data_IF_479442493731
#
_entry.id   IF_479442493731
#
_cell.length_a   1.000
_cell.length_b   1.000
_cell.length_c   1.000
_cell.angle_alpha   90.00
_cell.angle_beta   90.00
_cell.angle_gamma   90.00
#
_symmetry.space_group_name_H-M   'P 1'
#
loop_
_entity.id
_entity.type
_entity.pdbx_description
1 polymer ?
#
# COMPACT_ATOMS: atom_id res chain seq x y z
N UNK A 1 -12.64 -40.58 -39.92
CA UNK A 1 -11.53 -40.01 -39.80
C UNK A 1 -10.69 -41.38 -39.48
N UNK A 2 -8.89 -41.08 -40.21
CA UNK A 2 -8.48 -41.98 -39.67
C UNK A 2 -7.65 -42.07 -38.05
N UNK A 3 -7.61 -43.24 -37.65
CA UNK A 3 -7.41 -42.95 -35.97
C UNK A 3 -5.83 -41.99 -36.17
N UNK A 4 -4.94 -42.30 -36.87
CA UNK A 4 -3.52 -41.58 -36.76
C UNK A 4 -4.33 -39.96 -36.93
N UNK A 5 -5.08 -39.12 -37.20
CA UNK A 5 -5.19 -38.02 -37.72
C UNK A 5 -6.26 -37.72 -36.07
N UNK A 6 -6.88 -39.03 -35.58
CA UNK A 6 -7.39 -38.38 -34.13
C UNK A 6 -6.17 -37.85 -33.20
N UNK A 7 -5.73 -38.91 -33.07
CA UNK A 7 -4.14 -38.78 -32.43
C UNK A 7 -3.76 -37.50 -32.37
N UNK A 8 -2.74 -37.05 -33.74
CA UNK A 8 -2.47 -36.11 -34.30
C UNK A 8 -3.15 -34.38 -33.63
N UNK A 9 -4.46 -34.78 -33.81
CA UNK A 9 -5.47 -33.41 -33.80
C UNK A 9 -5.66 -33.84 -32.12
N UNK A 10 -5.78 -34.37 -31.28
CA UNK A 10 -5.37 -34.34 -29.64
C UNK A 10 -4.01 -33.66 -29.19
N UNK A 11 -2.78 -34.40 -30.14
CA UNK A 11 -1.77 -33.81 -29.50
C UNK A 11 -1.76 -32.52 -29.61
N UNK A 12 -1.81 -31.92 -30.63
CA UNK A 12 -2.12 -30.38 -30.88
C UNK A 12 -2.99 -29.87 -30.30
N UNK A 13 -4.39 -29.84 -30.29
CA UNK A 13 -4.81 -29.48 -29.28
C UNK A 13 -4.17 -29.15 -27.63
N UNK A 14 -3.71 -30.44 -27.01
CA UNK A 14 -2.84 -30.63 -25.54
C UNK A 14 -1.61 -29.96 -26.24
N UNK A 15 -0.90 -29.82 -27.12
CA UNK A 15 0.35 -28.84 -27.11
C UNK A 15 -0.13 -26.94 -27.33
N UNK A 16 -0.97 -26.73 -27.62
CA UNK A 16 -1.65 -25.26 -27.86
C UNK A 16 -2.18 -25.29 -26.04
N UNK A 17 -2.84 -25.90 -25.63
CA UNK A 17 -3.10 -25.52 -24.25
C UNK A 17 -1.87 -25.68 -23.51
N UNK A 18 -0.61 -26.26 -23.57
CA UNK A 18 0.42 -25.87 -22.58
C UNK A 18 0.66 -24.95 -23.59
N UNK A 19 0.91 -24.39 -24.26
CA UNK A 19 1.78 -23.21 -24.76
C UNK A 19 0.89 -22.19 -24.58
N UNK A 20 -0.53 -21.92 -24.11
CA UNK A 20 -1.24 -21.00 -23.81
C UNK A 20 -1.38 -21.08 -22.32
N UNK A 21 -1.41 -21.75 -21.09
CA UNK A 21 -0.99 -22.29 -20.05
C UNK A 21 0.12 -21.61 -19.66
N UNK A 22 1.38 -22.18 -20.20
CA UNK A 22 2.53 -21.54 -19.78
C UNK A 22 2.63 -19.93 -20.02
N UNK A 23 2.01 -20.00 -21.37
CA UNK A 23 2.38 -17.93 -21.46
C UNK A 23 1.65 -17.43 -20.49
N UNK A 24 0.29 -17.88 -20.20
CA UNK A 24 -0.40 -16.70 -19.00
C UNK A 24 0.39 -17.26 -17.70
N UNK A 25 0.54 -17.91 -17.34
CA UNK A 25 1.82 -18.03 -16.41
C UNK A 25 3.26 -17.54 -15.77
N UNK A 26 3.84 -17.87 -17.25
CA UNK A 26 4.60 -16.54 -17.33
C UNK A 26 4.76 -15.57 -17.34
N UNK A 27 3.55 -14.91 -17.64
CA UNK A 27 3.26 -13.47 -17.92
C UNK A 27 2.12 -12.98 -16.38
N UNK A 28 1.53 -13.53 -15.93
CA UNK A 28 1.30 -13.32 -14.25
C UNK A 28 2.48 -13.25 -13.39
N UNK A 29 4.17 -14.22 -13.66
CA UNK A 29 4.75 -14.61 -12.64
C UNK A 29 5.79 -12.69 -13.00
N UNK A 30 5.78 -12.43 -14.47
CA UNK A 30 6.20 -11.19 -14.90
C UNK A 30 5.61 -9.88 -14.11
N UNK A 31 4.32 -9.87 -14.32
CA UNK A 31 3.87 -8.80 -13.77
C UNK A 31 3.79 -8.56 -12.25
N UNK A 32 3.98 -9.82 -11.28
CA UNK A 32 4.30 -9.50 -9.93
C UNK A 32 5.47 -8.89 -9.66
N UNK A 33 6.20 -9.62 -10.41
CA UNK A 33 7.90 -8.75 -10.40
C UNK A 33 7.80 -7.47 -10.58
N UNK A 34 6.99 -6.33 -11.20
CA UNK A 34 6.59 -4.84 -11.11
C UNK A 34 6.55 -4.42 -10.67
N UNK A 35 7.62 -3.49 -10.27
CA UNK A 35 7.14 -2.69 -8.70
C UNK A 35 5.47 -1.89 -8.63
N UNK A 36 4.91 -1.64 -7.50
CA UNK A 36 3.57 -1.02 -7.34
C UNK A 36 3.35 0.03 -7.28
N UNK A 37 2.49 0.62 -8.63
CA UNK A 37 2.47 2.04 -8.99
C UNK A 37 1.05 2.16 -7.98
N UNK A 38 1.81 3.46 -7.23
CA UNK A 38 0.79 4.25 -6.32
C UNK A 38 0.47 5.46 -6.50
N UNK A 39 -0.60 5.43 -6.63
CA UNK A 39 -1.00 7.05 -6.61
C UNK A 39 -1.98 7.77 -5.68
N UNK A 40 -1.60 8.54 -5.01
CA UNK A 40 -1.95 10.12 -3.74
C UNK A 40 -2.51 11.05 -4.30
N UNK A 41 -3.68 10.81 -4.18
CA UNK A 41 -4.12 12.44 -4.07
C UNK A 41 -4.74 12.91 -2.89
N UNK A 42 -5.36 13.99 -2.54
CA UNK A 42 -6.25 14.47 -0.98
C UNK A 42 -7.49 13.94 -1.35
N UNK A 43 -7.90 12.68 -2.56
CA UNK A 43 -9.01 11.82 -2.22
C UNK A 43 -9.14 10.65 -1.89
N UNK A 44 -8.07 9.99 -2.83
CA UNK A 44 -7.98 8.47 -2.71
C UNK A 44 -6.27 8.17 -2.45
N UNK A 45 -6.28 7.06 -2.56
CA UNK A 45 -4.93 6.44 -2.88
C UNK A 45 -5.45 4.94 -3.63
N UNK A 46 -4.71 4.84 -4.80
CA UNK A 46 -4.53 3.89 -5.27
C UNK A 46 -3.63 2.99 -5.79
N UNK A 47 -3.44 1.78 -5.86
CA UNK A 47 -2.27 0.67 -6.53
C UNK A 47 -3.18 -0.07 -7.98
N UNK A 48 -1.79 -1.09 -8.62
CA UNK A 48 -2.28 -1.75 -9.32
C UNK A 48 -2.29 -3.20 -8.82
N UNK A 49 -1.92 -3.48 -7.26
CA UNK A 49 -1.95 -4.67 -6.86
C UNK A 49 -2.68 -4.88 -5.72
N UNK A 50 -3.22 -4.54 -5.39
CA UNK A 50 -4.40 -4.01 -4.31
C UNK A 50 -3.80 -3.41 -3.22
N UNK A 51 -4.93 -3.85 -2.44
CA UNK A 51 -4.24 -3.33 -0.38
C UNK A 51 -4.77 -4.42 0.22
N UNK A 52 -4.11 -5.26 0.26
CA UNK A 52 -4.49 -6.65 1.44
C UNK A 52 -4.07 -6.53 2.36
N UNK A 53 -3.73 -5.30 2.99
CA UNK A 53 -3.18 -5.01 4.29
C UNK A 53 -3.99 -3.57 5.24
N UNK A 54 -4.65 -2.82 4.04
CA UNK A 54 -4.76 -1.60 3.97
C UNK A 54 -4.14 -0.69 4.01
N UNK A 55 -4.07 0.94 4.43
CA UNK A 55 -3.34 1.87 4.21
C UNK A 55 -3.20 2.49 5.98
N UNK A 56 -2.19 3.08 6.18
CA UNK A 56 -1.82 3.37 7.58
C UNK A 56 -1.34 4.87 7.13
N UNK A 57 -1.85 6.01 7.75
CA UNK A 57 -1.73 7.53 7.33
C UNK A 57 -1.66 8.37 8.48
N UNK A 58 0.00 8.74 8.69
CA UNK A 58 0.48 8.98 9.62
C UNK A 58 0.97 11.11 9.41
N UNK A 59 0.22 11.99 9.82
CA UNK A 59 0.44 13.09 10.11
C UNK A 59 1.83 13.45 10.93
N UNK A 60 2.91 13.86 10.31
CA UNK A 60 4.56 14.11 10.62
C UNK A 60 4.33 15.68 10.95
N UNK A 61 5.40 16.20 11.60
CA UNK A 61 5.79 17.06 12.13
C UNK A 61 7.43 17.29 11.84
N UNK A 62 7.95 17.48 10.78
CA UNK A 62 9.36 17.23 10.43
C UNK A 62 10.56 18.13 11.34
N UNK A 63 11.10 17.40 11.88
CA UNK A 63 12.50 17.77 12.90
C UNK A 63 13.20 17.89 11.81
N UNK A 64 14.04 16.98 11.22
CA UNK A 64 14.98 17.37 10.20
C UNK A 64 15.16 17.15 8.78
N UNK A 65 15.44 17.58 7.81
CA UNK A 65 15.63 17.00 6.17
C UNK A 65 16.77 16.45 6.11
N UNK A 66 16.43 15.71 5.45
CA UNK A 66 17.96 14.73 4.53
C UNK A 66 18.90 15.08 3.70
N UNK A 67 19.86 14.73 2.91
CA UNK A 67 20.43 15.83 1.96
C UNK A 67 19.88 15.04 0.96
N UNK A 68 18.65 14.37 0.68
CA UNK A 68 17.85 14.21 -0.36
C UNK A 68 16.39 14.74 -0.58
N UNK A 69 16.62 15.61 0.89
CA UNK A 69 15.56 16.76 0.40
C UNK A 69 14.09 16.10 1.12
N UNK A 70 14.21 15.01 1.84
CA UNK A 70 12.79 14.07 2.31
C UNK A 70 12.90 13.83 3.89
N UNK A 71 12.42 14.00 4.81
CA UNK A 71 12.34 13.46 5.68
C UNK A 71 13.15 13.36 6.39
N UNK A 72 14.03 13.03 7.20
CA UNK A 72 14.74 12.37 8.12
C UNK A 72 14.36 12.43 9.22
N UNK A 73 14.07 13.05 10.46
CA UNK A 73 13.52 13.15 11.13
C UNK A 73 12.05 13.55 11.80
N UNK A 74 11.42 12.78 12.18
CA UNK A 74 10.08 13.80 12.35
C UNK A 74 9.29 12.51 13.60
N UNK A 75 8.51 13.60 14.14
CA UNK A 75 7.66 13.42 14.84
C UNK A 75 6.15 12.60 14.47
N UNK A 76 5.63 11.72 14.99
CA UNK A 76 4.22 11.51 14.30
C UNK A 76 3.01 11.92 15.39
N UNK A 77 2.44 12.78 15.03
CA UNK A 77 1.52 13.56 16.25
C UNK A 77 -0.30 12.62 16.10
N UNK A 78 -0.11 12.23 14.91
CA UNK A 78 -1.51 11.37 14.25
C UNK A 78 -1.88 10.26 13.88
N UNK A 79 -2.62 9.74 13.86
CA UNK A 79 -2.38 8.44 12.71
C UNK A 79 -3.93 7.73 12.19
N UNK A 80 -4.01 7.36 11.01
CA UNK A 80 -5.80 7.03 10.99
C UNK A 80 -4.50 5.61 9.72
N UNK A 81 -5.93 4.73 10.15
CA UNK A 81 -5.47 3.00 9.41
C UNK A 81 -6.62 2.78 8.74
N UNK A 82 -6.47 2.43 7.67
CA UNK A 82 -7.72 1.76 6.78
C UNK A 82 -7.78 0.55 7.31
N UNK A 83 -8.66 -0.49 7.36
CA UNK A 83 -8.58 -1.60 7.88
C UNK A 83 -9.78 -2.42 6.45
N UNK A 84 -9.19 -3.55 5.51
CA UNK A 84 -10.55 -4.13 4.87
C UNK A 84 -11.17 -5.15 5.79
N UNK A 85 -12.40 -4.99 5.27
CA UNK A 85 -13.22 -5.43 6.02
C UNK A 85 -13.08 -7.08 5.68
N UNK A 86 -13.30 -8.06 6.23
CA UNK A 86 -13.31 -9.74 6.38
C UNK A 86 -14.45 -10.19 6.25
N UNK A 87 -14.84 -10.45 6.37
CA UNK A 87 -16.87 -11.26 5.73
C UNK A 87 -16.65 -12.34 6.13
N UNK A 88 -16.69 -13.29 7.58
CA UNK A 88 -17.12 -14.36 8.25
C UNK A 88 -17.02 -15.15 6.93
N UNK A 89 -15.88 -16.14 6.85
CA UNK A 89 -16.25 -17.45 5.74
C UNK A 89 -15.88 -16.90 4.05
N UNK A 90 -15.67 -15.55 4.00
CA UNK A 90 -14.83 -15.54 2.51
C UNK A 90 -13.85 -14.66 2.52
N UNK A 91 -12.52 -15.06 1.61
CA UNK A 91 -11.82 -14.55 1.39
C UNK A 91 -12.20 -12.58 1.03
N UNK A 92 -11.16 -11.67 1.68
CA UNK A 92 -11.87 -10.47 1.34
C UNK A 92 -11.39 -10.37 -0.09
N UNK A 93 -11.97 -9.42 -0.61
CA UNK A 93 -11.72 -8.67 -1.90
C UNK A 93 -11.38 -7.41 -1.60
N UNK A 94 -9.48 -7.20 -1.52
CA UNK A 94 -8.79 -5.97 -1.20
C UNK A 94 -9.23 -5.15 -2.58
N UNK A 95 -10.05 -3.79 -2.24
CA UNK A 95 -9.74 -2.71 -3.12
C UNK A 95 -8.52 -2.64 -3.96
N UNK A 96 -8.76 -2.03 -5.07
CA UNK A 96 -7.40 -1.17 -5.40
C UNK A 96 -7.55 0.22 -5.54
N UNK A 97 -8.40 0.30 -5.05
CA UNK A 97 -8.68 1.80 -4.61
C UNK A 97 -9.32 2.36 -3.25
N UNK A 98 -9.01 2.93 -2.12
CA UNK A 98 -9.71 3.53 -0.92
C UNK A 98 -9.73 4.87 -1.51
N UNK A 99 -11.10 5.18 -1.21
CA UNK A 99 -11.38 6.76 -1.38
C UNK A 99 -11.59 7.08 0.12
N UNK A 100 -11.28 8.30 0.15
CA UNK A 100 -10.74 8.89 1.62
C UNK A 100 -12.71 9.72 2.49
N UNK A 101 -13.41 10.30 1.10
CA UNK A 101 -14.67 10.75 1.75
C UNK A 101 -15.87 9.65 1.75
N UNK A 102 -15.68 8.66 1.52
CA UNK A 102 -17.09 7.80 1.10
C UNK A 102 -16.38 6.32 2.01
N UNK A 103 -17.69 5.70 2.38
CA UNK A 103 -17.05 4.44 2.69
C UNK A 103 -17.51 3.30 1.63
N UNK A 104 -16.59 2.49 1.99
CA UNK A 104 -16.35 1.64 1.56
C UNK A 104 -16.10 -0.05 2.13
N UNK A 105 -15.38 -0.98 1.39
CA UNK A 105 -15.40 -2.34 1.82
C UNK A 105 -14.69 -2.30 2.99
N UNK A 106 -14.42 -1.54 3.86
CA UNK A 106 -13.18 -1.16 4.59
C UNK A 106 -13.69 0.07 5.61
N UNK A 107 -13.23 0.10 6.83
CA UNK A 107 -13.32 0.99 7.88
C UNK A 107 -11.71 1.93 8.04
N UNK A 108 -12.05 2.70 8.95
CA UNK A 108 -10.59 4.05 9.82
C UNK A 108 -10.91 3.55 11.25
N UNK A 109 -9.56 3.55 11.84
CA UNK A 109 -9.64 3.68 13.19
C UNK A 109 -8.43 4.94 13.32
N UNK A 110 -8.38 5.90 14.17
CA UNK A 110 -7.51 6.51 14.26
C UNK A 110 -7.18 6.85 16.05
N UNK A 111 -6.06 7.58 16.13
CA UNK A 111 -5.43 7.70 17.34
C UNK A 111 -4.30 9.01 17.41
N UNK A 112 -4.53 9.75 18.31
CA UNK A 112 -3.63 10.54 18.76
C UNK A 112 -1.86 9.76 18.76
N UNK A 113 -0.78 9.76 18.30
CA UNK A 113 0.34 9.59 18.63
C UNK A 113 1.36 10.89 19.01
N UNK A 114 2.18 10.48 19.66
CA UNK A 114 3.82 11.51 19.78
C UNK A 114 4.98 9.77 20.34
N UNK A 115 5.21 9.82 18.73
CA UNK A 115 6.20 8.82 18.48
C UNK A 115 7.30 9.10 17.51
N UNK A 116 8.42 9.69 18.15
CA UNK A 116 9.74 10.54 17.08
C UNK A 116 10.10 9.53 16.11
N UNK A 117 10.81 9.53 15.34
CA UNK A 117 11.40 8.55 14.34
C UNK A 117 12.20 9.22 13.33
N UNK A 118 13.35 8.19 13.69
CA UNK A 118 14.68 8.72 12.49
C UNK A 118 14.53 7.58 11.63
N UNK A 119 15.06 8.28 10.15
CA UNK A 119 15.32 7.05 9.24
C UNK A 119 16.52 6.50 9.02
N UNK A 120 16.95 5.39 9.02
CA UNK A 120 18.56 4.87 9.02
C UNK A 120 18.16 3.56 7.50
N UNK A 121 18.66 4.61 6.93
CA UNK A 121 18.96 3.82 5.35
C UNK A 121 17.22 2.97 4.99
N UNK A 122 16.27 1.92 4.72
CA UNK A 122 15.12 2.02 4.07
C UNK A 122 14.43 1.73 5.79
N UNK A 123 14.79 2.07 6.27
CA UNK A 123 14.16 1.66 7.56
C UNK A 123 13.88 2.95 8.39
N UNK A 124 12.98 2.67 9.56
CA UNK A 124 12.39 3.45 10.35
C UNK A 124 12.02 3.40 11.80
N UNK A 125 13.23 4.10 12.58
CA UNK A 125 13.68 3.58 13.73
C UNK A 125 12.95 4.52 14.96
N UNK A 126 12.51 3.87 15.89
CA UNK A 126 11.88 4.80 17.28
C UNK A 126 12.98 5.22 18.24
N UNK A 127 12.95 6.74 18.42
CA UNK A 127 13.99 7.06 19.05
C UNK A 127 13.55 6.97 20.22
N UNK A 128 12.44 7.29 20.76
CA UNK A 128 12.33 6.77 22.42
C UNK A 128 11.79 6.45 23.21
N UNK A 129 11.74 4.94 22.77
CA UNK A 129 11.83 3.30 23.15
C UNK A 129 9.96 2.97 23.28
N UNK A 130 9.36 3.82 23.59
CA UNK A 130 7.88 4.17 23.41
C UNK A 130 7.23 3.18 22.90
N UNK A 131 6.90 2.28 23.38
CA UNK A 131 6.44 0.99 22.55
C UNK A 131 4.74 1.47 22.06
N UNK A 132 4.88 1.09 20.43
CA UNK A 132 3.57 1.43 19.96
C UNK A 132 2.52 0.42 21.10
N UNK A 133 1.13 1.16 20.99
CA UNK A 133 0.06 0.87 21.80
C UNK A 133 -0.20 -0.42 20.72
N UNK A 134 -0.61 -1.64 21.76
CA UNK A 134 -0.83 -2.84 20.69
C UNK A 134 -2.14 -2.32 19.82
N UNK A 135 -2.72 -2.68 18.87
CA UNK A 135 -3.48 -2.12 17.50
C UNK A 135 -4.92 -2.95 17.97
N UNK A 136 -5.59 -2.02 18.18
CA UNK A 136 -6.85 -2.38 17.62
C UNK A 136 -8.07 -2.56 19.10
N UNK A 137 -7.61 -2.22 20.53
CA UNK A 137 -8.46 -2.62 21.22
C UNK A 137 -9.20 -1.24 22.18
N UNK A 138 -10.19 -0.99 21.60
CA UNK A 138 -11.19 -0.08 21.87
C UNK A 138 -11.15 1.32 21.68
N UNK A 139 -10.87 1.25 19.86
CA UNK A 139 -10.41 2.10 19.04
C UNK A 139 -11.90 2.40 18.42
N UNK A 140 -12.49 3.56 18.17
CA UNK A 140 -13.70 3.45 17.49
C UNK A 140 -13.59 3.08 15.84
N UNK A 141 -15.18 2.73 15.27
CA UNK A 141 -14.36 2.36 13.64
C UNK A 141 -15.42 3.30 13.30
N UNK A 142 -14.92 3.92 11.92
CA UNK A 142 -14.88 5.44 11.57
C UNK A 142 -15.61 4.94 9.86
N UNK A 143 -16.28 5.20 9.07
CA UNK A 143 -16.90 4.56 8.16
C UNK A 143 -15.82 5.36 6.43
N UNK A 144 -15.11 6.67 7.26
CA UNK A 144 -14.55 7.58 6.48
C UNK A 144 -13.10 8.02 7.24
N UNK A 145 -12.37 8.01 6.34
CA UNK A 145 -10.76 8.54 6.70
C UNK A 145 -11.05 9.77 7.48
N UNK A 146 -10.57 10.37 8.59
CA UNK A 146 -10.44 10.97 9.49
C UNK A 146 -9.22 12.23 8.84
N UNK A 147 -8.31 12.01 8.64
CA UNK A 147 -7.31 12.73 8.03
C UNK A 147 -8.12 13.43 6.51
N UNK A 148 -7.71 15.00 7.06
CA UNK A 148 -7.85 16.02 5.76
C UNK A 148 -6.24 16.01 5.25
N UNK A 149 -5.91 16.25 4.08
CA UNK A 149 -4.87 16.73 3.52
C UNK A 149 -4.64 18.11 3.70
N UNK A 150 -3.77 18.76 4.20
CA UNK A 150 -3.29 20.08 4.86
C UNK A 150 -1.87 20.28 3.71
N UNK A 151 -2.54 22.06 3.30
CA UNK A 151 -1.34 22.83 2.35
C UNK A 151 0.22 22.38 3.54
N UNK A 152 1.44 22.16 2.66
CA UNK A 152 2.37 22.19 3.31
C UNK A 152 2.47 21.46 4.53
N UNK A 153 1.70 20.52 4.80
CA UNK A 153 2.26 18.98 6.17
C UNK A 153 2.27 17.83 5.62
N UNK A 154 3.06 17.17 5.80
CA UNK A 154 3.73 16.52 5.27
C UNK A 154 3.25 15.01 5.92
N UNK A 155 3.32 14.06 5.25
CA UNK A 155 2.25 13.01 6.02
C UNK A 155 3.11 11.94 5.25
N UNK A 156 3.64 10.81 6.40
CA UNK A 156 3.98 9.30 5.72
C UNK A 156 3.05 8.35 6.38
N UNK A 157 2.93 7.79 4.78
CA UNK A 157 1.89 6.70 3.75
C UNK A 157 2.80 5.43 4.44
N UNK A 158 1.94 4.08 4.63
CA UNK A 158 2.98 2.90 4.76
C UNK A 158 1.16 2.03 4.06
N UNK A 159 1.44 1.35 3.48
CA UNK A 159 0.95 0.40 2.62
C UNK A 159 1.71 -1.14 2.82
N UNK A 160 0.48 -2.20 2.82
CA UNK A 160 1.14 -3.56 2.99
C UNK A 160 1.96 -4.33 1.74
N UNK A 161 2.57 -3.20 0.71
CA UNK A 161 3.17 -3.97 0.06
C UNK A 161 4.84 -4.19 0.24
N UNK A 162 4.82 -5.37 0.33
CA UNK A 162 6.74 -5.53 1.40
C UNK A 162 7.86 -4.89 0.00
N UNK A 163 6.95 -4.60 -0.84
CA UNK A 163 8.27 -3.21 -2.18
C UNK A 163 8.32 -2.47 -1.76
N UNK A 164 7.60 -1.45 -0.68
CA UNK A 164 7.31 -0.48 -0.47
C UNK A 164 7.26 -0.19 1.22
N UNK A 165 8.66 0.69 1.54
CA UNK A 165 8.87 0.70 2.92
C UNK A 165 7.64 2.10 3.57
N UNK A 166 7.83 2.82 2.33
CA UNK A 166 6.44 4.39 3.05
C UNK A 166 6.93 4.57 1.60
N UNK A 167 6.11 5.89 2.15
CA UNK A 167 5.92 7.11 1.05
C UNK A 167 5.54 8.70 1.88
N UNK A 168 6.47 9.29 1.73
CA UNK A 168 6.12 10.65 1.96
C UNK A 168 5.27 11.34 0.85
N UNK A 169 4.27 11.98 1.86
CA UNK A 169 3.04 12.67 0.86
C UNK A 169 3.23 14.28 1.21
N UNK A 170 3.25 15.13 0.52
CA UNK A 170 2.68 16.43 1.08
C UNK A 170 1.94 17.46 -0.24
N UNK A 171 0.78 18.09 -0.19
CA UNK A 171 0.56 19.00 -0.97
C UNK A 171 1.46 20.53 -0.92
N UNK A 172 1.75 20.93 -2.35
CA UNK A 172 2.30 22.24 -2.06
C UNK A 172 1.43 23.40 -1.70
N UNK A 173 1.95 24.57 -1.63
CA UNK A 173 1.27 25.54 -1.38
C UNK A 173 -0.04 26.06 -3.05
N UNK A 174 0.19 25.66 -3.60
CA UNK A 174 -0.41 25.32 -4.72
C UNK A 174 -1.75 24.38 -4.55
N UNK A 175 -1.81 23.31 -4.18
CA UNK A 175 -2.46 22.18 -3.62
C UNK A 175 -2.02 21.30 -4.66
N UNK A 176 -1.17 21.25 -5.07
CA UNK A 176 -0.29 19.78 -6.35
C UNK A 176 -0.06 18.88 -5.05
N UNK A 177 -0.37 17.59 -6.32
CA UNK A 177 0.19 16.23 -4.98
C UNK A 177 1.57 16.60 -4.94
N UNK A 178 2.34 16.15 -4.16
CA UNK A 178 3.87 15.45 -4.55
C UNK A 178 4.28 14.04 -3.42
N UNK A 179 4.31 13.18 -4.08
CA UNK A 179 4.89 11.85 -3.34
C UNK A 179 6.00 11.48 -3.82
N UNK A 180 6.64 10.44 -2.75
CA UNK A 180 8.19 10.02 -2.74
C UNK A 180 8.23 8.85 -2.18
N UNK A 181 8.38 7.79 -3.17
CA UNK A 181 8.34 6.80 -2.54
C UNK A 181 9.10 5.93 -2.42
N UNK A 182 9.33 5.25 -0.93
CA UNK A 182 10.59 4.81 -0.41
C UNK A 182 10.79 3.21 -1.01
N UNK A 183 11.46 2.87 -1.63
CA UNK A 183 11.63 1.06 -1.87
C UNK A 183 11.96 0.66 -1.01
N UNK A 184 11.57 -0.74 -0.30
CA UNK A 184 11.91 -1.80 0.77
C UNK A 184 13.58 -1.88 0.32
N UNK A 185 13.89 -2.15 -0.70
CA UNK A 185 15.12 -3.22 -1.34
C UNK A 185 14.96 -4.67 -1.29
N UNK A 186 13.64 -4.88 -0.86
CA UNK A 186 12.71 -6.05 -0.86
C UNK A 186 12.38 -6.85 -2.85
N UNK A 187 12.74 -7.33 -3.32
CA UNK A 187 12.32 -8.36 -4.90
C UNK A 187 11.28 -8.99 -4.09
N UNK A 188 9.91 -8.54 -5.51
CA UNK A 188 8.78 -9.61 -5.10
C UNK A 188 9.37 -11.01 -4.93
N UNK A 189 8.82 -11.70 -3.88
CA UNK A 189 8.72 -13.17 -3.67
C UNK A 189 7.75 -13.89 -4.74
#
# INVERSE_FOLDING_TARGET
MKPWKKIVLIISVVLLILVLGSGFLLYQFFTSLQPPKIEITKNYISTNKDFINGVTIEKITVDSIGGNGLPAKYTVNYWTRCVIDHPNGQPPEPPDRITFSEKGNYWWIQNKADFQYVHKGFRREVINGKKRLPLGMGLERLPTCSIEFEPEQWYFITIGDPQVTGIFFILDKKGNNNQYLMPSGVSPI
#
